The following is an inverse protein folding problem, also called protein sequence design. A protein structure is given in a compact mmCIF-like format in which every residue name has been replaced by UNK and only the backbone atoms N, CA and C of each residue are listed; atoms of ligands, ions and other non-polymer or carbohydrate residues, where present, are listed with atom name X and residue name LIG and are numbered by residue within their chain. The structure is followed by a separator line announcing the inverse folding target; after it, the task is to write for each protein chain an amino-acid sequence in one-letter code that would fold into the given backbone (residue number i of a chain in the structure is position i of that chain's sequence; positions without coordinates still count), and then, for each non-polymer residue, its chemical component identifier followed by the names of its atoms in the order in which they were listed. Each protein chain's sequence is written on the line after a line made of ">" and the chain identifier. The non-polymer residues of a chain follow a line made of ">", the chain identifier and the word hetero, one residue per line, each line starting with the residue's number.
data_IF_049560510685
#
_entry.id   IF_049560510685
#
_cell.length_a   1.000
_cell.length_b   1.000
_cell.length_c   1.000
_cell.angle_alpha   90.00
_cell.angle_beta   90.00
_cell.angle_gamma   90.00
#
_symmetry.space_group_name_H-M   'P 1'
#
loop_
_entity.id
_entity.type
_entity.pdbx_description
1 polymer ?
#
# COMPACT_ATOMS: atom_id res chain seq x y z
N UNK A 1 59.22 -22.95 30.82
CA UNK A 1 59.04 -24.24 29.75
C UNK A 1 58.53 -23.87 28.65
N UNK A 2 59.52 -24.29 27.19
CA UNK A 2 58.76 -25.05 26.19
C UNK A 2 57.60 -24.24 25.95
N UNK A 3 57.15 -23.59 24.98
CA UNK A 3 57.53 -23.17 23.23
C UNK A 3 57.24 -24.68 22.44
N UNK A 4 56.01 -24.32 21.63
CA UNK A 4 56.37 -25.34 20.39
C UNK A 4 55.52 -24.04 19.30
N UNK A 5 55.97 -23.51 18.09
CA UNK A 5 55.74 -23.24 17.23
C UNK A 5 55.74 -24.17 16.22
N UNK A 6 54.81 -24.40 15.48
CA UNK A 6 54.90 -25.13 13.73
C UNK A 6 54.04 -24.51 12.91
N UNK A 7 55.17 -23.91 11.80
CA UNK A 7 54.62 -23.67 10.20
C UNK A 7 55.26 -24.55 9.37
N UNK A 8 54.67 -24.98 8.87
CA UNK A 8 54.78 -25.65 7.15
C UNK A 8 54.04 -25.04 6.59
N UNK A 9 53.52 -24.59 5.41
CA UNK A 9 54.22 -24.46 3.86
C UNK A 9 53.67 -24.55 2.69
N UNK A 10 53.08 -24.05 2.01
CA UNK A 10 53.31 -23.50 0.48
C UNK A 10 53.00 -25.18 -0.42
N UNK A 11 52.20 -25.41 -1.09
CA UNK A 11 52.80 -25.75 -2.40
C UNK A 11 51.53 -24.92 -3.88
N UNK A 12 52.00 -23.88 -4.46
CA UNK A 12 50.99 -23.39 -5.20
C UNK A 12 51.07 -24.76 -6.49
N UNK A 13 50.04 -24.53 -7.33
CA UNK A 13 50.26 -24.98 -8.69
C UNK A 13 48.64 -24.57 -8.87
N UNK A 14 48.88 -23.74 -9.89
CA UNK A 14 47.84 -23.97 -11.43
C UNK A 14 47.57 -24.76 -12.05
N UNK A 15 45.93 -24.63 -12.15
CA UNK A 15 45.26 -24.81 -13.63
C UNK A 15 43.66 -24.45 -13.61
N UNK A 16 43.65 -23.63 -14.54
CA UNK A 16 42.58 -22.73 -15.12
C UNK A 16 41.77 -23.87 -15.51
N UNK A 17 40.15 -23.84 -15.39
CA UNK A 17 38.89 -24.71 -15.37
C UNK A 17 37.49 -23.83 -15.24
N UNK A 18 36.89 -23.73 -16.19
CA UNK A 18 36.26 -22.72 -16.60
C UNK A 18 34.72 -23.45 -15.86
N UNK A 19 34.30 -21.88 -15.30
CA UNK A 19 32.66 -23.00 -14.90
C UNK A 19 31.21 -23.42 -15.76
N UNK A 20 31.08 -24.49 -15.35
CA UNK A 20 30.06 -25.30 -16.22
C UNK A 20 28.50 -24.38 -16.41
N UNK A 21 28.43 -24.20 -17.49
CA UNK A 21 27.41 -23.45 -18.27
C UNK A 21 26.54 -24.14 -17.33
N UNK A 22 25.26 -22.75 -16.90
CA UNK A 22 23.92 -22.75 -16.42
C UNK A 22 22.68 -23.31 -17.45
N UNK A 23 22.26 -24.03 -17.12
CA UNK A 23 21.05 -24.69 -18.04
C UNK A 23 20.07 -23.57 -18.25
N UNK A 24 20.16 -23.45 -19.65
CA UNK A 24 18.87 -22.30 -20.49
C UNK A 24 17.31 -22.59 -19.67
N UNK A 25 16.84 -21.67 -19.08
CA UNK A 25 15.62 -21.83 -18.39
C UNK A 25 14.39 -21.83 -20.21
N UNK A 26 14.19 -22.47 -20.36
CA UNK A 26 13.08 -23.06 -21.77
C UNK A 26 12.08 -21.84 -21.57
N UNK A 27 11.83 -20.86 -22.17
CA UNK A 27 10.72 -19.95 -22.49
C UNK A 27 9.67 -20.70 -22.47
N UNK A 28 8.62 -20.88 -21.68
CA UNK A 28 7.53 -21.77 -21.40
C UNK A 28 6.44 -20.70 -22.54
N UNK A 29 6.13 -21.22 -23.55
CA UNK A 29 5.11 -20.19 -24.51
C UNK A 29 4.02 -19.86 -23.63
N UNK A 30 3.59 -18.56 -24.36
CA UNK A 30 2.66 -17.83 -24.05
C UNK A 30 0.93 -18.25 -24.32
N UNK A 31 0.19 -18.23 -23.08
CA UNK A 31 -1.07 -18.64 -24.09
C UNK A 31 -1.94 -17.72 -24.70
N UNK A 32 -2.22 -18.19 -25.59
CA UNK A 32 -3.17 -17.32 -26.85
C UNK A 32 -3.78 -16.27 -26.43
N UNK A 33 -3.81 -15.14 -26.98
CA UNK A 33 -4.38 -13.86 -26.06
C UNK A 33 -4.00 -13.00 -25.00
N UNK A 34 -2.50 -13.10 -25.11
CA UNK A 34 -1.91 -12.40 -23.55
C UNK A 34 -1.83 -10.45 -24.75
N UNK A 35 -2.16 -10.10 -24.03
CA UNK A 35 -1.81 -8.34 -24.51
C UNK A 35 0.22 -8.60 -24.37
N UNK A 36 0.90 -7.56 -25.68
CA UNK A 36 2.15 -7.51 -25.35
C UNK A 36 2.82 -6.68 -24.35
N UNK A 37 3.65 -7.22 -23.43
CA UNK A 37 4.20 -6.48 -22.19
C UNK A 37 4.66 -5.57 -23.16
N UNK A 38 4.64 -3.85 -22.08
CA UNK A 38 5.04 -2.96 -22.28
C UNK A 38 6.65 -2.80 -22.53
N UNK A 39 7.50 -2.52 -23.64
CA UNK A 39 8.67 -2.31 -23.82
C UNK A 39 9.52 -1.83 -22.84
N UNK A 40 10.25 -3.00 -22.10
CA UNK A 40 11.39 -2.37 -20.65
C UNK A 40 11.90 -1.24 -21.39
N UNK A 41 12.30 -0.24 -20.16
CA UNK A 41 13.31 0.80 -21.00
C UNK A 41 14.33 0.25 -20.54
N UNK A 42 14.96 -0.33 -21.42
CA UNK A 42 16.34 -0.60 -21.34
C UNK A 42 17.24 -0.01 -21.91
N UNK A 43 18.66 0.53 -21.55
CA UNK A 43 19.91 0.80 -21.88
C UNK A 43 20.00 1.09 -23.25
N UNK A 44 19.50 1.56 -24.16
CA UNK A 44 19.47 1.79 -25.46
C UNK A 44 19.78 3.42 -25.90
N UNK A 45 20.90 4.02 -25.54
CA UNK A 45 21.33 5.15 -26.17
C UNK A 45 20.89 4.58 -27.83
N UNK A 46 20.47 4.48 -28.41
CA UNK A 46 20.11 4.49 -30.26
C UNK A 46 21.03 5.71 -30.35
N UNK A 47 22.35 5.33 -30.99
CA UNK A 47 22.86 6.12 -31.94
C UNK A 47 21.94 6.92 -32.90
N UNK A 48 21.19 7.97 -32.54
CA UNK A 48 20.30 8.66 -33.01
C UNK A 48 21.03 9.68 -33.33
N UNK A 49 21.39 10.68 -34.73
CA UNK A 49 21.54 12.05 -34.41
C UNK A 49 20.45 12.94 -33.93
N UNK A 50 20.59 13.86 -33.08
CA UNK A 50 19.83 14.75 -32.56
C UNK A 50 19.47 16.28 -33.46
N UNK A 51 18.81 15.08 -34.64
CA UNK A 51 18.41 16.29 -35.38
C UNK A 51 17.38 17.18 -34.77
N UNK A 52 18.14 18.30 -34.89
CA UNK A 52 17.59 19.70 -34.52
C UNK A 52 15.85 20.40 -35.71
N UNK A 53 15.62 19.10 -35.92
CA UNK A 53 14.23 19.15 -36.60
C UNK A 53 13.22 19.06 -35.88
N UNK A 54 12.13 19.35 -35.91
CA UNK A 54 10.79 19.58 -34.70
C UNK A 54 10.11 17.93 -34.82
N UNK A 55 9.36 17.63 -33.96
CA UNK A 55 8.36 16.81 -34.34
C UNK A 55 7.23 17.16 -35.36
N UNK A 56 7.21 15.77 -36.14
CA UNK A 56 6.85 15.77 -37.68
C UNK A 56 5.03 16.19 -37.15
N UNK A 57 4.39 16.84 -38.11
CA UNK A 57 2.93 17.15 -37.73
C UNK A 57 2.40 15.99 -37.57
N UNK A 58 2.74 14.26 -37.63
CA UNK A 58 1.87 13.32 -37.89
C UNK A 58 1.98 12.73 -36.06
N UNK A 59 2.98 12.84 -35.61
CA UNK A 59 3.57 12.85 -34.36
C UNK A 59 2.61 13.48 -33.18
N UNK A 60 3.01 14.37 -33.99
CA UNK A 60 2.38 15.97 -32.66
C UNK A 60 0.77 15.73 -32.84
N UNK A 61 -0.22 15.15 -34.24
CA UNK A 61 -1.35 14.54 -33.80
C UNK A 61 -1.68 13.31 -33.68
N UNK A 62 -1.39 12.40 -33.79
CA UNK A 62 -1.52 11.22 -32.93
C UNK A 62 -1.16 11.44 -31.15
N UNK A 63 -0.12 12.36 -30.86
CA UNK A 63 0.01 12.63 -29.48
C UNK A 63 -1.62 13.50 -29.02
N UNK A 64 -2.18 14.18 -29.92
CA UNK A 64 -3.27 14.78 -29.65
C UNK A 64 -4.48 13.77 -29.22
N UNK A 65 -4.47 12.95 -30.29
CA UNK A 65 -5.56 12.16 -30.69
C UNK A 65 -5.44 11.02 -28.91
N UNK A 66 -3.97 10.56 -28.78
CA UNK A 66 -3.76 10.01 -27.73
C UNK A 66 -4.40 11.04 -26.44
N UNK A 67 -4.22 12.45 -26.28
CA UNK A 67 -4.44 13.13 -25.21
C UNK A 67 -5.84 13.56 -25.00
N UNK A 68 -6.67 13.24 -26.54
CA UNK A 68 -8.22 13.87 -26.41
C UNK A 68 -9.28 12.56 -25.81
N UNK A 69 -7.83 11.62 -26.13
CA UNK A 69 -8.75 9.85 -26.04
C UNK A 69 -8.74 9.78 -24.73
N UNK A 70 -7.41 9.92 -23.74
CA UNK A 70 -7.39 10.07 -22.25
C UNK A 70 -8.29 10.88 -21.40
N UNK A 71 -8.45 11.97 -22.17
CA UNK A 71 -9.52 12.65 -21.78
C UNK A 71 -11.33 12.59 -21.85
N UNK A 72 -11.30 12.06 -22.81
CA UNK A 72 -12.68 11.35 -22.46
C UNK A 72 -12.53 9.93 -22.18
N UNK A 73 -11.40 9.25 -21.60
CA UNK A 73 -11.81 8.01 -20.92
C UNK A 73 -11.74 8.58 -19.18
N UNK A 74 -11.12 9.80 -19.02
CA UNK A 74 -10.86 10.69 -17.94
C UNK A 74 -12.33 11.13 -17.57
N UNK A 75 -13.05 11.55 -18.50
CA UNK A 75 -14.43 11.89 -18.29
C UNK A 75 -15.27 11.16 -18.02
N UNK A 76 -15.07 9.46 -18.13
CA UNK A 76 -16.13 8.69 -18.38
C UNK A 76 -16.25 7.84 -16.25
N UNK A 77 -15.02 8.09 -15.90
CA UNK A 77 -15.02 7.31 -14.85
C UNK A 77 -16.08 8.05 -13.86
N UNK A 78 -16.83 7.22 -13.01
CA UNK A 78 -18.36 7.26 -12.81
C UNK A 78 -18.18 9.06 -11.35
N UNK A 79 -18.42 9.82 -11.54
CA UNK A 79 -18.37 10.86 -10.47
C UNK A 79 -19.27 10.62 -9.25
N UNK A 80 -18.38 10.31 -7.71
CA UNK A 80 -18.92 10.48 -6.80
C UNK A 80 -19.54 10.91 -6.63
N UNK A 81 -21.12 11.32 -6.19
CA UNK A 81 -22.08 12.44 -6.06
C UNK A 81 -21.85 12.96 -5.15
N UNK A 82 -21.93 14.51 -4.45
CA UNK A 82 -21.64 15.46 -3.60
C UNK A 82 -22.79 15.13 -3.23
N UNK A 83 -23.50 15.03 -1.24
CA UNK A 83 -23.94 15.52 -0.75
C UNK A 83 -24.42 16.31 0.00
N UNK A 84 -25.34 16.02 1.27
CA UNK A 84 -25.83 17.18 2.17
C UNK A 84 -24.71 17.62 3.09
N UNK A 85 -23.52 16.59 3.36
CA UNK A 85 -22.55 16.27 4.67
C UNK A 85 -23.09 15.94 5.73
N UNK A 86 -24.14 14.96 5.88
CA UNK A 86 -24.51 14.07 6.67
C UNK A 86 -23.25 13.00 6.81
N UNK A 87 -23.31 12.35 8.00
CA UNK A 87 -22.53 11.63 8.36
C UNK A 87 -22.94 9.47 7.27
N UNK A 88 -22.39 9.33 6.27
CA UNK A 88 -22.32 8.25 5.67
C UNK A 88 -21.78 6.86 5.98
N UNK A 89 -22.49 5.60 6.69
CA UNK A 89 -22.43 4.57 7.32
C UNK A 89 -21.23 3.48 6.08
N UNK A 90 -20.57 3.25 6.32
CA UNK A 90 -19.58 1.95 5.83
C UNK A 90 -18.54 1.39 6.44
N UNK A 91 -17.72 0.12 5.77
CA UNK A 91 -17.18 -0.40 6.94
C UNK A 91 -15.88 -0.85 6.55
N UNK A 92 -15.00 -1.28 6.30
CA UNK A 92 -13.71 -1.95 6.22
C UNK A 92 -13.77 -3.21 6.14
N UNK A 93 -13.19 -4.06 5.17
CA UNK A 93 -12.50 -5.36 5.31
C UNK A 93 -11.33 -5.38 4.76
N UNK A 94 -10.37 -7.14 5.50
CA UNK A 94 -9.76 -7.74 4.93
C UNK A 94 -9.27 -8.84 5.13
N UNK A 95 -7.97 -9.76 5.50
CA UNK A 95 -7.88 -11.23 5.40
C UNK A 95 -8.57 -11.85 6.55
N UNK A 96 -9.21 -11.15 7.50
CA UNK A 96 -10.09 -11.78 8.26
C UNK A 96 -11.76 -12.34 7.79
N UNK A 97 -11.88 -11.50 6.85
CA UNK A 97 -13.81 -11.72 5.84
C UNK A 97 -12.97 -12.63 4.81
N UNK A 98 -11.92 -12.78 5.12
CA UNK A 98 -11.66 -14.25 3.50
C UNK A 98 -11.75 -15.33 3.90
N UNK A 99 -11.88 -16.67 3.37
CA UNK A 99 -12.38 -17.79 3.59
C UNK A 99 -11.49 -18.32 4.28
N UNK A 100 -11.97 -19.32 5.35
CA UNK A 100 -11.05 -19.97 6.23
C UNK A 100 -9.83 -20.27 5.54
N UNK A 101 -8.78 -20.64 5.97
CA UNK A 101 -7.43 -21.06 6.32
C UNK A 101 -6.49 -20.61 5.00
N UNK A 102 -6.76 -19.26 4.71
CA UNK A 102 -5.79 -18.83 3.44
C UNK A 102 -4.83 -18.13 4.80
N UNK A 103 -4.42 -17.35 3.68
CA UNK A 103 -2.86 -16.03 4.43
C UNK A 103 -1.89 -17.22 4.88
N UNK A 104 -0.97 -16.52 6.02
CA UNK A 104 -0.16 -16.67 5.98
C UNK A 104 0.08 -17.96 7.91
N UNK A 105 1.11 -18.96 8.05
CA UNK A 105 0.85 -19.47 9.03
C UNK A 105 0.46 -18.79 10.60
N UNK A 106 1.22 -17.53 10.53
CA UNK A 106 0.75 -16.71 11.66
C UNK A 106 -0.63 -15.79 11.27
N UNK A 107 -1.38 -15.82 10.38
CA UNK A 107 -2.60 -15.18 10.34
C UNK A 107 -3.67 -15.54 9.37
N UNK A 108 -3.81 -17.35 9.62
CA UNK A 108 -5.32 -17.96 9.13
C UNK A 108 -6.31 -17.32 8.71
N UNK A 109 -6.80 -16.37 7.86
CA UNK A 109 -8.25 -16.25 7.90
C UNK A 109 -9.12 -16.69 8.30
N UNK A 110 -10.02 -16.25 8.47
CA UNK A 110 -11.13 -16.42 9.48
C UNK A 110 -12.67 -16.43 9.16
N UNK A 111 -13.11 -16.21 8.13
CA UNK A 111 -14.47 -16.31 7.57
C UNK A 111 -15.17 -15.02 8.03
N UNK A 112 -14.94 -14.13 8.64
CA UNK A 112 -15.88 -13.21 9.43
C UNK A 112 -16.59 -12.99 8.66
N UNK A 113 -18.07 -11.97 8.93
CA UNK A 113 -19.04 -12.06 8.06
C UNK A 113 -17.78 -10.53 7.33
N UNK A 114 -18.61 -10.27 5.41
CA UNK A 114 -18.80 -9.04 4.75
C UNK A 114 -19.70 -7.55 5.11
N UNK A 115 -19.58 -6.50 5.02
CA UNK A 115 -20.02 -5.32 5.42
C UNK A 115 -21.65 -5.60 4.85
N UNK A 116 -22.47 -4.85 5.94
CA UNK A 116 -24.39 -4.94 6.35
C UNK A 116 -24.56 -4.21 4.97
N UNK A 117 -25.95 -4.21 4.03
CA UNK A 117 -26.06 -3.92 2.84
C UNK A 117 -26.60 -2.55 3.06
N UNK A 118 -26.11 -2.04 4.22
CA UNK A 118 -26.92 -0.51 4.61
C UNK A 118 -25.92 0.90 4.45
N UNK A 119 -24.29 -0.27 4.51
CA UNK A 119 -22.82 0.15 3.61
C UNK A 119 -22.83 0.89 2.15
N UNK A 120 -22.54 2.14 2.36
CA UNK A 120 -22.29 3.07 1.39
C UNK A 120 -21.10 2.71 0.36
N UNK A 121 -19.92 2.64 1.46
CA UNK A 121 -18.71 2.32 1.03
C UNK A 121 -18.18 1.54 1.54
N UNK A 122 -16.47 0.90 1.14
CA UNK A 122 -16.15 0.11 2.13
C UNK A 122 -14.45 0.69 1.83
N UNK A 123 -13.56 0.05 3.00
CA UNK A 123 -12.04 0.55 3.04
C UNK A 123 -11.51 -0.92 2.78
N UNK A 124 -10.94 -1.26 1.51
CA UNK A 124 -9.94 -2.74 1.62
C UNK A 124 -8.66 -2.71 1.81
N UNK A 125 -8.83 -3.55 2.86
CA UNK A 125 -7.59 -4.19 3.60
C UNK A 125 -6.28 -4.66 2.31
N UNK A 126 -5.18 -3.98 2.10
CA UNK A 126 -4.45 -4.69 1.15
C UNK A 126 -3.33 -5.50 1.63
N UNK A 127 -3.32 -5.72 3.16
CA UNK A 127 -2.36 -6.81 3.50
C UNK A 127 -2.97 -8.19 4.58
N UNK A 128 -2.41 -9.39 4.51
CA UNK A 128 -2.63 -10.28 5.03
C UNK A 128 -2.17 -10.12 7.28
N UNK A 129 -2.38 -8.57 7.18
CA UNK A 129 -1.96 -8.21 8.37
C UNK A 129 -0.71 -7.24 9.11
N UNK A 130 0.50 -7.93 8.79
CA UNK A 130 1.89 -7.20 8.26
C UNK A 130 1.88 -6.73 7.01
N UNK A 131 3.18 -5.80 6.73
CA UNK A 131 3.75 -5.73 5.42
C UNK A 131 4.09 -6.26 4.96
N UNK A 132 4.44 -6.63 3.36
CA UNK A 132 4.78 -7.42 2.19
C UNK A 132 4.29 -8.61 2.72
N UNK A 133 3.20 -8.89 3.06
CA UNK A 133 2.19 -10.17 2.98
C UNK A 133 1.09 -9.86 2.48
N UNK A 134 0.66 -9.60 1.14
CA UNK A 134 -0.59 -9.23 0.39
C UNK A 134 -2.30 -10.12 1.18
N UNK A 135 -3.04 -9.15 0.84
CA UNK A 135 -3.99 -9.69 1.22
C UNK A 135 -4.62 -10.87 0.30
N UNK A 136 -4.89 -12.50 1.19
CA UNK A 136 -4.94 -13.45 -0.04
C UNK A 136 -6.38 -13.53 -0.90
N UNK A 137 -7.48 -12.59 -0.44
CA UNK A 137 -8.74 -12.65 -1.24
C UNK A 137 -9.02 -10.87 -1.58
N UNK A 138 -7.81 -10.35 -1.67
CA UNK A 138 -7.74 -9.14 -2.47
C UNK A 138 -9.06 -9.03 -3.41
N UNK A 139 -8.59 -9.88 -4.48
CA UNK A 139 -9.29 -9.93 -5.95
C UNK A 139 -10.94 -9.93 -5.82
N UNK A 140 -11.48 -11.25 -4.95
CA UNK A 140 -12.59 -11.47 -4.26
C UNK A 140 -13.89 -10.37 -3.57
N UNK A 141 -12.89 -9.78 -2.71
CA UNK A 141 -13.06 -8.49 -1.73
C UNK A 141 -13.28 -7.88 -3.09
N UNK A 142 -12.56 -7.13 -3.68
CA UNK A 142 -12.87 -6.03 -4.58
C UNK A 142 -14.06 -6.14 -5.82
N UNK A 143 -13.97 -7.36 -6.03
CA UNK A 143 -15.00 -8.21 -6.87
C UNK A 143 -16.55 -7.86 -6.21
N UNK A 144 -16.56 -7.78 -4.98
CA UNK A 144 -17.85 -7.79 -4.23
C UNK A 144 -18.21 -6.27 -3.69
N UNK A 145 -17.14 -5.76 -3.40
CA UNK A 145 -17.72 -4.37 -3.66
C UNK A 145 -18.22 -3.46 -4.95
N UNK A 146 -17.49 -4.08 -5.85
CA UNK A 146 -18.04 -3.57 -6.98
C UNK A 146 -19.83 -4.20 -7.86
N UNK A 147 -19.70 -5.39 -7.56
CA UNK A 147 -20.95 -5.74 -7.60
C UNK A 147 -22.18 -5.45 -6.94
N UNK A 148 -22.16 -4.66 -5.79
CA UNK A 148 -23.04 -4.17 -4.95
C UNK A 148 -22.72 -2.10 -5.03
N UNK A 149 -22.00 -2.01 -5.87
CA UNK A 149 -21.89 -0.73 -6.91
C UNK A 149 -21.30 0.22 -5.41
N UNK A 150 -20.26 -0.32 -4.33
CA UNK A 150 -20.07 0.27 -3.19
C UNK A 150 -18.89 1.17 -3.64
N UNK A 151 -18.76 2.16 -3.27
CA UNK A 151 -17.59 2.78 -3.09
C UNK A 151 -16.22 2.77 -2.47
N UNK A 152 -15.31 2.87 -3.01
CA UNK A 152 -13.93 1.89 -2.45
C UNK A 152 -12.80 2.85 -2.17
N UNK A 153 -12.02 2.25 -1.40
CA UNK A 153 -10.96 2.93 -0.62
C UNK A 153 -10.64 1.63 -0.06
N UNK A 154 -8.67 2.02 -0.13
CA UNK A 154 -7.86 0.98 0.42
C UNK A 154 -6.90 1.65 1.97
N UNK A 155 -6.92 0.24 2.76
CA UNK A 155 -6.12 0.37 3.51
C UNK A 155 -4.67 -0.42 3.77
N UNK A 156 -3.52 0.10 4.01
CA UNK A 156 -2.50 -0.92 4.36
C UNK A 156 -1.61 -0.90 5.67
N UNK A 157 -2.21 -2.03 6.20
CA UNK A 157 -0.97 -2.27 7.69
C UNK A 157 0.53 -1.93 7.50
N UNK A 158 1.27 -1.00 8.29
CA UNK A 158 2.34 -1.24 8.26
C UNK A 158 2.90 -1.80 9.51
N UNK A 159 4.24 -2.66 9.07
CA UNK A 159 4.95 -2.76 10.16
C UNK A 159 6.29 -2.74 10.57
N UNK A 160 6.93 -2.80 11.33
CA UNK A 160 8.11 -2.74 11.49
C UNK A 160 8.76 -4.26 10.48
N UNK A 161 10.25 -4.21 10.05
CA UNK A 161 10.72 -5.19 9.55
C UNK A 161 11.53 -6.12 10.07
N UNK A 162 11.53 -7.34 9.45
CA UNK A 162 12.79 -7.95 10.22
C UNK A 162 14.16 -8.30 9.62
N UNK A 163 14.47 -8.79 9.80
CA UNK A 163 16.17 -8.19 9.33
C UNK A 163 16.37 -8.95 8.19
N UNK A 164 15.90 -10.06 7.47
CA UNK A 164 15.50 -10.38 6.28
C UNK A 164 15.15 -9.23 5.22
N UNK A 165 13.88 -8.44 5.89
CA UNK A 165 13.45 -7.62 4.83
C UNK A 165 14.22 -6.18 4.86
N UNK A 166 14.72 -6.00 6.36
CA UNK A 166 15.67 -4.78 6.21
C UNK A 166 17.06 -4.88 5.16
N UNK A 167 17.49 -6.25 4.81
CA UNK A 167 18.60 -6.81 4.26
C UNK A 167 18.39 -6.28 2.99
N UNK A 168 17.04 -6.48 2.61
CA UNK A 168 16.44 -6.64 1.15
C UNK A 168 15.99 -5.40 0.87
N UNK A 169 15.49 -4.56 1.50
CA UNK A 169 14.65 -3.65 1.32
C UNK A 169 15.62 -2.07 1.71
N UNK A 170 16.18 -2.25 2.51
CA UNK A 170 17.03 -1.03 3.36
C UNK A 170 17.91 0.07 2.29
N UNK A 171 18.29 -0.43 1.34
CA UNK A 171 18.92 0.16 0.24
C UNK A 171 18.14 0.09 -0.97
N UNK A 172 17.13 0.20 -1.34
CA UNK A 172 16.07 -0.39 -2.23
C UNK A 172 15.26 1.01 -2.03
N UNK A 173 15.11 2.45 -2.17
CA UNK A 173 14.57 3.23 -2.62
C UNK A 173 14.95 4.94 -2.26
N UNK A 174 14.42 5.72 -2.59
CA UNK A 174 15.08 6.95 -2.29
C UNK A 174 15.59 7.58 -1.35
N UNK A 175 15.42 6.93 -0.55
CA UNK A 175 16.54 7.75 1.33
C UNK A 175 17.71 6.76 0.90
N UNK A 176 19.04 7.43 2.05
CA UNK A 176 19.97 6.81 2.12
C UNK A 176 20.15 6.02 3.21
N UNK A 177 20.58 4.64 2.27
CA UNK A 177 20.33 3.25 3.01
C UNK A 177 21.47 2.76 3.83
N UNK A 178 22.61 4.09 3.77
CA UNK A 178 23.10 3.75 4.44
C UNK A 178 23.13 4.44 6.05
N UNK A 179 21.75 4.95 6.09
CA UNK A 179 21.85 5.59 7.36
C UNK A 179 20.70 4.63 8.64
N UNK A 180 20.78 4.09 9.46
CA UNK A 180 19.88 3.65 9.96
C UNK A 180 18.09 3.93 9.55
N UNK A 181 17.99 4.93 10.06
CA UNK A 181 16.47 5.66 9.60
C UNK A 181 16.41 5.86 8.37
N UNK A 182 17.25 5.96 7.04
CA UNK A 182 17.41 6.08 5.96
C UNK A 182 16.65 4.58 5.36
N UNK A 183 17.33 3.69 5.65
CA UNK A 183 17.14 2.33 5.28
C UNK A 183 15.66 2.24 5.91
N UNK A 184 14.90 2.60 6.98
CA UNK A 184 13.83 2.29 7.49
C UNK A 184 12.91 2.65 6.43
N UNK A 185 12.82 4.26 6.27
CA UNK A 185 12.52 4.52 5.21
C UNK A 185 12.19 3.80 4.08
N UNK A 186 13.45 3.42 3.24
CA UNK A 186 13.59 2.77 2.32
C UNK A 186 12.40 1.29 2.42
N UNK A 187 12.72 0.81 3.87
CA UNK A 187 11.41 -0.47 3.97
C UNK A 187 10.39 -0.07 4.28
N UNK A 188 9.65 1.21 4.42
CA UNK A 188 8.36 1.74 4.93
C UNK A 188 7.90 1.71 3.22
N UNK A 189 9.13 2.70 2.48
CA UNK A 189 8.47 2.82 0.60
C UNK A 189 8.32 1.77 0.38
N UNK A 190 9.09 0.39 0.29
CA UNK A 190 8.39 -1.03 -0.35
C UNK A 190 7.42 -1.18 0.06
N UNK A 191 7.10 -1.11 1.50
CA UNK A 191 5.75 -1.81 1.40
C UNK A 191 4.84 -1.22 0.51
N UNK A 192 4.77 0.14 0.52
CA UNK A 192 3.79 1.06 -0.88
C UNK A 192 3.78 0.21 -1.55
N UNK A 193 5.02 0.06 -2.23
CA UNK A 193 5.31 0.14 -3.93
C UNK A 193 4.59 -1.61 -3.88
N UNK A 194 5.03 -2.64 -2.93
CA UNK A 194 4.30 -3.63 -2.49
C UNK A 194 2.64 -3.82 -2.74
N UNK A 195 2.19 -2.93 -2.15
CA UNK A 195 0.74 -2.71 -1.86
C UNK A 195 0.24 -2.12 -3.15
N UNK A 196 0.92 -1.54 -3.86
CA UNK A 196 0.34 -0.89 -5.63
C UNK A 196 0.78 -2.14 -6.24
N UNK A 197 1.69 -2.79 -6.34
CA UNK A 197 1.39 -4.10 -6.98
C UNK A 197 0.04 -4.64 -7.10
N UNK A 198 -0.05 -4.67 -5.85
CA UNK A 198 -1.31 -6.12 -5.07
C UNK A 198 -2.46 -4.95 -5.79
N UNK A 199 -2.49 -3.90 -5.65
CA UNK A 199 -3.64 -3.23 -6.45
C UNK A 199 -4.18 -3.52 -7.98
N UNK A 200 -2.80 -2.97 -8.47
CA UNK A 200 -3.10 -2.95 -9.73
C UNK A 200 -3.41 -4.33 -10.16
N UNK A 201 -2.76 -5.61 -9.44
CA UNK A 201 -3.19 -6.91 -9.90
C UNK A 201 -4.34 -7.44 -10.22
N UNK A 202 -5.43 -6.51 -9.39
CA UNK A 202 -6.99 -6.97 -9.24
C UNK A 202 -7.44 -5.37 -9.53
N UNK A 203 -6.96 -4.66 -10.63
CA UNK A 203 -7.26 -3.03 -10.84
C UNK A 203 -7.63 -2.66 -9.52
N UNK A 204 -7.66 -2.46 -8.23
CA UNK A 204 -8.19 -1.65 -7.31
C UNK A 204 -7.65 -0.19 -7.56
N UNK A 205 -8.47 0.64 -8.42
CA UNK A 205 -8.01 2.02 -8.20
C UNK A 205 -9.01 2.85 -7.14
N UNK A 206 -8.51 3.87 -6.86
CA UNK A 206 -8.73 4.42 -5.37
C UNK A 206 -7.72 5.60 -5.16
N UNK A 207 -8.72 7.02 -4.87
CA UNK A 207 -7.69 8.21 -4.88
C UNK A 207 -6.71 8.22 -3.32
N UNK A 208 -7.16 7.37 -2.45
CA UNK A 208 -6.82 7.46 -1.30
C UNK A 208 -6.48 5.99 -0.86
N UNK A 209 -5.05 6.07 -0.02
CA UNK A 209 -4.53 4.99 0.98
C UNK A 209 -4.78 4.74 2.57
N UNK A 210 -5.19 4.12 3.40
CA UNK A 210 -5.10 4.63 4.53
C UNK A 210 -3.96 4.01 5.02
N UNK A 211 -2.88 4.48 5.86
CA UNK A 211 -1.82 3.85 6.23
C UNK A 211 -2.24 3.69 8.00
N UNK A 212 -2.61 1.95 8.06
CA UNK A 212 -2.99 1.48 9.53
C UNK A 212 -1.97 1.30 10.03
N UNK A 213 -1.72 2.41 10.97
CA UNK A 213 -0.83 1.93 12.43
C UNK A 213 -1.26 1.59 13.86
N UNK A 214 -1.36 0.66 13.73
CA UNK A 214 -1.62 -0.08 15.19
C UNK A 214 -0.79 -1.17 15.67
N UNK A 215 -0.67 -1.81 16.41
CA UNK A 215 0.00 -3.14 16.74
C UNK A 215 -0.24 -4.70 15.87
N UNK A 216 0.71 -4.48 15.43
CA UNK A 216 0.33 -6.24 15.08
C UNK A 216 0.70 -7.49 15.79
N UNK A 217 -0.47 -8.68 15.82
CA UNK A 217 0.23 -9.50 17.13
C UNK A 217 1.21 -10.40 15.95
N UNK A 218 2.29 -10.76 16.44
CA UNK A 218 3.26 -11.25 16.38
C UNK A 218 4.04 -10.70 15.24
N UNK A 219 3.99 -9.58 14.73
CA UNK A 219 4.38 -8.54 14.21
C UNK A 219 4.99 -7.23 15.01
N UNK A 220 5.72 -6.99 16.02
CA UNK A 220 5.73 -6.03 17.20
C UNK A 220 6.54 -5.03 16.18
N UNK A 221 5.92 -3.61 16.60
CA UNK A 221 6.65 -2.35 16.54
C UNK A 221 8.07 -2.40 17.53
N UNK A 222 9.06 -1.53 16.71
CA UNK A 222 10.58 -1.80 17.73
C UNK A 222 9.48 -0.70 18.86
N UNK A 223 10.52 -0.74 19.54
CA UNK A 223 10.82 0.10 21.12
C UNK A 223 10.99 1.55 20.92
N UNK A 224 11.58 2.06 19.62
CA UNK A 224 11.90 3.60 19.42
C UNK A 224 11.29 4.12 18.34
N UNK A 225 9.88 4.70 18.79
CA UNK A 225 8.86 5.51 17.89
C UNK A 225 10.26 6.29 16.80
N UNK A 226 10.99 6.84 16.67
CA UNK A 226 11.74 7.72 15.64
C UNK A 226 12.02 6.35 14.43
N UNK A 227 12.44 5.23 15.00
CA UNK A 227 12.87 3.95 13.77
C UNK A 227 11.09 3.96 13.46
N UNK A 228 10.19 3.96 14.08
CA UNK A 228 8.89 3.47 13.54
C UNK A 228 8.59 4.41 12.46
N UNK A 229 8.49 5.20 13.04
CA UNK A 229 7.92 6.70 12.48
C UNK A 229 8.80 7.46 11.45
N UNK A 230 9.62 6.32 10.50
CA UNK A 230 10.67 6.61 9.21
C UNK A 230 10.34 5.65 8.38
N UNK A 231 9.53 4.44 9.03
CA UNK A 231 8.97 3.20 7.96
C UNK A 231 7.74 4.64 7.78
N UNK A 232 6.44 4.76 8.46
CA UNK A 232 5.24 5.15 8.37
C UNK A 232 5.81 6.70 7.26
N UNK A 233 6.55 7.67 7.58
CA UNK A 233 7.10 8.62 6.05
C UNK A 233 7.37 8.01 5.03
N UNK A 234 8.09 6.90 5.34
CA UNK A 234 8.77 6.21 4.25
C UNK A 234 7.67 5.57 3.20
N UNK A 235 6.37 4.72 3.82
CA UNK A 235 5.68 4.34 3.53
C UNK A 235 4.83 5.55 2.53
N UNK A 236 4.42 6.20 3.24
CA UNK A 236 3.80 7.81 2.90
C UNK A 236 4.32 8.17 1.32
N UNK A 237 5.54 8.52 1.42
CA UNK A 237 6.28 8.74 0.21
C UNK A 237 6.49 7.45 -0.89
N UNK A 238 6.31 6.67 -0.73
CA UNK A 238 5.83 5.41 -1.85
C UNK A 238 4.72 5.55 -2.67
N UNK A 239 3.24 6.13 -1.37
CA UNK A 239 1.91 6.14 -2.19
C UNK A 239 2.43 7.66 -2.76
N UNK A 240 2.70 8.38 -2.46
CA UNK A 240 2.18 10.37 -3.13
C UNK A 240 3.46 10.19 -4.49
N UNK A 241 4.16 9.17 -4.05
CA UNK A 241 5.38 9.20 -5.86
C UNK A 241 4.33 8.71 -6.91
N UNK A 242 3.99 7.38 -6.08
CA UNK A 242 2.34 6.70 -7.02
C UNK A 242 1.32 7.25 -7.44
N UNK A 243 1.33 8.79 -7.27
CA UNK A 243 -0.14 9.83 -7.29
C UNK A 243 -1.21 9.24 -6.56
N UNK A 244 -1.03 8.19 -5.56
CA UNK A 244 -1.84 8.40 -4.31
C UNK A 244 -1.63 9.28 -3.12
N UNK A 245 -3.00 9.89 -2.75
CA UNK A 245 -3.25 10.69 -1.24
C UNK A 245 -3.17 9.58 -0.48
N UNK A 246 -2.38 9.97 0.73
CA UNK A 246 -2.47 9.16 1.99
C UNK A 246 -3.10 9.70 3.05
N UNK A 247 -4.02 8.74 4.03
CA UNK A 247 -4.29 9.46 5.12
C UNK A 247 -3.49 8.05 6.46
N UNK A 248 -4.30 8.39 7.67
CA UNK A 248 -3.64 7.74 9.00
C UNK A 248 -4.85 6.79 9.52
N UNK A 249 -4.75 6.18 10.00
CA UNK A 249 -5.64 5.55 10.64
C UNK A 249 -4.90 4.80 11.85
N UNK A 250 -5.41 5.41 13.63
CA UNK A 250 -5.19 5.05 14.72
C UNK A 250 -5.88 5.41 15.81
N UNK A 251 -5.49 5.14 17.01
CA UNK A 251 -5.77 6.11 18.38
C UNK A 251 -4.62 6.99 18.94
N UNK A 252 -5.11 8.22 19.34
CA UNK A 252 -4.06 9.08 19.89
C UNK A 252 -3.08 8.08 20.66
N UNK A 253 -3.63 7.27 21.42
CA UNK A 253 -2.60 6.66 22.53
C UNK A 253 -2.02 5.52 21.41
N UNK A 254 -2.48 5.10 20.73
CA UNK A 254 -1.53 4.17 20.06
C UNK A 254 -0.12 4.68 19.45
N UNK A 255 -0.89 6.01 18.51
CA UNK A 255 -0.10 6.98 17.62
C UNK A 255 1.25 7.31 18.55
N UNK A 256 1.17 7.79 19.71
CA UNK A 256 1.83 8.16 20.65
C UNK A 256 3.01 6.81 20.93
N UNK A 257 2.63 6.10 21.22
CA UNK A 257 3.16 4.95 21.51
C UNK A 257 4.14 3.74 20.10
N UNK A 258 3.68 4.34 18.78
CA UNK A 258 4.29 4.10 18.10
C UNK A 258 4.69 4.97 16.99
N UNK A 259 4.47 5.88 17.15
CA UNK A 259 5.66 6.86 16.66
C UNK A 259 6.02 7.75 17.00
N UNK A 260 5.44 7.98 18.70
CA UNK A 260 5.67 9.55 19.28
C UNK A 260 5.22 10.82 18.73
N UNK A 261 5.26 11.57 18.45
CA UNK A 261 4.68 12.67 17.96
C UNK A 261 4.87 13.25 16.25
N UNK A 262 4.91 12.18 15.98
CA UNK A 262 4.95 12.50 14.20
C UNK A 262 3.67 13.36 13.51
N UNK A 263 3.81 14.48 13.15
CA UNK A 263 2.83 14.99 12.46
C UNK A 263 2.89 14.86 10.96
N UNK A 264 2.02 14.01 10.44
CA UNK A 264 2.02 14.37 8.90
C UNK A 264 1.73 15.18 7.85
N UNK A 265 0.51 15.86 9.42
CA UNK A 265 -0.55 16.68 8.70
C UNK A 265 -1.66 15.97 7.33
N UNK A 266 -1.70 15.05 7.25
CA UNK A 266 -2.36 14.33 6.72
C UNK A 266 -4.19 13.76 7.05
N UNK A 267 -5.26 13.44 6.38
CA UNK A 267 -6.31 13.23 6.64
C UNK A 267 -6.51 12.02 7.65
N UNK A 268 -7.28 11.74 8.70
CA UNK A 268 -7.94 10.76 10.02
C UNK A 268 -8.65 10.12 9.75
N UNK A 269 -8.34 8.54 9.88
CA UNK A 269 -9.73 7.93 10.17
C UNK A 269 -9.70 7.21 12.11
N UNK A 270 -10.45 7.69 12.38
CA UNK A 270 -10.11 7.38 14.06
C UNK A 270 -10.78 5.93 14.48
N UNK A 271 -9.90 5.60 15.51
CA UNK A 271 -10.40 3.99 15.78
C UNK A 271 -11.12 4.43 16.67
N UNK A 272 -12.73 3.92 17.01
CA UNK A 272 -13.02 3.70 18.52
C UNK A 272 -13.11 2.30 19.42
N UNK A 273 -13.14 1.45 18.66
CA UNK A 273 -12.99 -0.27 18.88
C UNK A 273 -14.14 -0.54 19.20
N UNK A 274 -14.73 -1.20 20.53
CA UNK A 274 -15.34 -2.05 20.55
C UNK A 274 -16.68 -1.60 21.82
N UNK A 275 -17.35 0.07 20.57
CA UNK A 275 -17.63 0.85 21.39
C UNK A 275 -19.19 0.90 20.96
N UNK A 276 -19.41 2.26 19.75
CA UNK A 276 -20.62 2.48 19.37
C UNK A 276 -20.21 3.08 18.20
N UNK A 277 -21.23 3.77 17.12
CA UNK A 277 -21.37 4.97 16.04
C UNK A 277 -21.29 6.00 16.94
N UNK A 278 -22.07 6.57 18.22
CA UNK A 278 -22.25 7.40 18.54
C UNK A 278 -20.60 7.94 18.83
N UNK A 279 -20.19 7.26 19.22
CA UNK A 279 -18.31 7.45 19.80
C UNK A 279 -17.72 7.27 18.72
N UNK A 280 -17.74 6.88 17.77
CA UNK A 280 -17.21 6.94 16.22
C UNK A 280 -17.68 8.11 15.51
N UNK A 281 -18.71 8.89 15.80
CA UNK A 281 -18.52 10.59 15.25
C UNK A 281 -18.05 11.48 16.58
N UNK A 282 -17.82 11.10 17.87
CA UNK A 282 -17.64 12.14 18.88
C UNK A 282 -16.09 12.08 18.50
N UNK A 283 -15.53 10.81 18.51
CA UNK A 283 -14.10 11.12 17.91
C UNK A 283 -13.52 12.00 16.64
N UNK A 284 -14.51 12.30 15.59
CA UNK A 284 -14.02 13.52 14.80
C UNK A 284 -14.16 14.64 15.04
N UNK A 285 -13.91 15.42 16.45
CA UNK A 285 -13.66 15.97 17.16
C UNK A 285 -12.20 16.64 17.50
N UNK A 286 -12.00 17.29 17.96
CA UNK A 286 -10.70 17.65 17.86
C UNK A 286 -9.49 17.00 19.12
N UNK A 287 -10.79 17.01 20.59
CA UNK A 287 -9.88 16.05 21.21
C UNK A 287 -9.33 14.49 20.98
N UNK A 288 -9.68 13.98 19.70
CA UNK A 288 -9.50 12.83 19.33
C UNK A 288 -8.36 12.80 18.36
N UNK A 289 -7.59 13.52 17.90
CA UNK A 289 -6.20 14.13 17.14
C UNK A 289 -5.42 12.98 17.27
N UNK A 290 -5.22 12.64 15.83
CA UNK A 290 -4.25 11.42 15.85
C UNK A 290 -2.74 12.40 15.67
N UNK A 291 -2.48 13.17 14.97
CA UNK A 291 -1.31 13.84 14.30
C UNK A 291 -1.70 15.55 13.50
N UNK A 292 -3.06 15.57 13.80
CA UNK A 292 -3.37 17.34 13.30
C UNK A 292 -3.82 17.13 12.46
N UNK A 293 -4.52 16.35 11.73
CA UNK A 293 -4.87 16.42 10.09
C UNK A 293 -6.51 16.21 10.44
N UNK A 294 -7.38 16.78 9.14
CA UNK A 294 -8.81 16.12 8.72
C UNK A 294 -9.44 15.23 9.17
N UNK A 295 -10.19 15.23 10.14
CA UNK A 295 -10.76 14.14 10.46
C UNK A 295 -11.99 13.39 9.66
N UNK A 296 -11.52 12.46 8.81
CA UNK A 296 -12.50 12.29 7.59
C UNK A 296 -13.51 10.89 7.94
N UNK A 297 -12.76 9.93 9.03
CA UNK A 297 -14.15 8.16 9.49
C UNK A 297 -13.78 8.71 10.71
N UNK A 298 -14.77 7.56 11.25
CA UNK A 298 -14.48 7.20 12.48
C UNK A 298 -14.91 5.32 12.31
N UNK A 299 -14.45 4.90 13.17
CA UNK A 299 -14.62 3.46 12.86
C UNK A 299 -15.03 2.83 14.28
N UNK A 300 -15.79 1.86 14.39
CA UNK A 300 -16.10 1.02 15.85
C UNK A 300 -16.14 -0.71 15.34
N UNK A 301 -15.91 -1.50 16.23
CA UNK A 301 -16.04 -2.96 15.95
C UNK A 301 -17.38 -3.33 16.67
N UNK A 302 -18.41 -3.89 16.05
CA UNK A 302 -19.81 -4.41 16.48
C UNK A 302 -20.13 -5.43 15.56
N UNK A 303 -20.49 -6.72 15.93
CA UNK A 303 -21.06 -8.31 15.70
C UNK A 303 -20.25 -8.28 15.02
N UNK A 304 -19.14 -8.24 15.39
CA UNK A 304 -17.97 -8.64 14.14
C UNK A 304 -17.51 -8.05 12.98
N UNK A 305 -17.74 -6.71 12.81
CA UNK A 305 -17.73 -6.20 11.59
C UNK A 305 -17.04 -4.90 12.12
N UNK A 306 -16.17 -4.77 11.41
CA UNK A 306 -15.51 -3.02 11.41
C UNK A 306 -16.75 -2.26 10.26
N UNK A 307 -17.26 -1.47 11.08
CA UNK A 307 -18.26 -0.20 10.99
C UNK A 307 -17.17 1.30 10.70
N UNK A 308 -17.50 2.03 9.42
CA UNK A 308 -16.98 3.00 9.77
C UNK A 308 -18.22 4.43 9.26
N UNK A 309 -18.09 5.68 9.63
CA UNK A 309 -19.17 7.00 9.30
C UNK A 309 -17.74 7.82 9.32
N UNK A 310 -18.65 8.35 8.54
CA UNK A 310 -17.75 9.43 7.64
C UNK A 310 -18.20 11.03 8.64
N UNK A 311 -17.03 11.63 9.16
CA UNK A 311 -17.08 12.87 9.66
C UNK A 311 -18.13 13.80 9.00
N UNK A 312 -18.99 14.68 10.12
CA UNK A 312 -19.69 15.42 9.66
C UNK A 312 -19.31 16.43 8.74
N UNK A 313 -19.58 16.87 7.14
CA UNK A 313 -19.21 17.59 6.16
C UNK A 313 -18.48 16.84 5.37
N UNK A 314 -17.94 15.58 5.03
CA UNK A 314 -17.39 14.98 4.65
C UNK A 314 -18.05 14.47 3.83
N UNK A 315 -19.03 14.10 3.66
CA UNK A 315 -19.85 13.66 2.51
C UNK A 315 -20.27 14.70 1.62
N UNK A 316 -19.75 15.99 1.75
CA UNK A 316 -19.95 16.44 0.39
C UNK A 316 -18.87 16.53 -0.73
N UNK A 317 -17.92 15.75 -0.40
CA UNK A 317 -16.64 15.23 -1.48
C UNK A 317 -16.22 14.18 -0.94
N UNK A 318 -17.25 13.22 -1.38
CA UNK A 318 -16.85 11.46 -1.48
C UNK A 318 -15.52 11.17 -2.17
N UNK A 319 -16.05 11.78 -3.36
CA UNK A 319 -14.91 11.51 -4.28
C UNK A 319 -13.63 11.90 -3.71
N UNK A 320 -13.05 13.11 -3.07
CA UNK A 320 -12.25 12.27 -2.17
C UNK A 320 -11.65 11.70 -1.58
N UNK A 321 -12.33 10.76 -0.87
CA UNK A 321 -11.44 9.53 -0.44
C UNK A 321 -11.80 8.14 -0.89
N UNK A 322 -12.90 7.61 -1.76
CA UNK A 322 -13.61 6.83 -2.67
C UNK A 322 -13.34 6.89 -4.12
N UNK A 323 -13.15 5.91 -4.12
CA UNK A 323 -13.44 5.34 -5.91
C UNK A 323 -15.40 5.04 -6.47
N UNK A 324 -15.86 5.60 -7.04
CA UNK A 324 -16.81 4.84 -7.70
C UNK A 324 -16.38 3.43 -7.70
N UNK A 325 -17.12 2.29 -8.41
CA UNK A 325 -16.79 1.08 -8.43
C UNK A 325 -17.49 1.14 -9.43
N UNK A 326 -16.56 0.48 -10.96
CA UNK A 326 -17.19 0.40 -11.98
C UNK A 326 -17.97 -1.25 -12.03
N UNK A 327 -18.99 -1.34 -12.57
CA UNK A 327 -19.85 -3.00 -12.24
C UNK A 327 -19.65 -3.19 -13.71
#
# INVERSE_FOLDING_TARGET
>A
MVALVVALALFLTACSGEPPAQPEASATARPDGAPEPFPAIGDGVLEGEVGADGLDLEDVEAMRDLAEAAEQLAGEQPAVAARDGSPVLGGDISWPQCPEGLGIPQRRTLGLPMPTPDMEYVVVGLTNGPGFYPNPCLADQVAWVRERGLLLSAYAVLSYPDEEALERFGDDGPHDGGSALGALRNVGYQQALYNIRSMRAVDLDTPMVWLDVEPVALFEWSGDPLANAAIVEGARRGYEDAGYRVGVYSTPYLWEQIVGDLALGVPEWRAAGETSRAEALERCGADWSIQGGEPVMGQWLQASRDHNVTCPGVSRDLGRWFAATRG
#
